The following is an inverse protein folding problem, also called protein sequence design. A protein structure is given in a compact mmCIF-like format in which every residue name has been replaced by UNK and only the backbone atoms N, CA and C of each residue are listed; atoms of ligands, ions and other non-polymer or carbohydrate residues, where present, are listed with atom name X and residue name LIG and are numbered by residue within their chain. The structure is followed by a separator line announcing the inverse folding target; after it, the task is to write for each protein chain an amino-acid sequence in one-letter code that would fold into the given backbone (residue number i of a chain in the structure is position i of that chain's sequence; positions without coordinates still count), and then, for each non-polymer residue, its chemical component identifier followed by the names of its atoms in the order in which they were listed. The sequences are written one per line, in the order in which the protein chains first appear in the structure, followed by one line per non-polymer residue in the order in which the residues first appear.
data_IF_361890826489
#
_entry.id   IF_361890826489
#
_cell.length_a   1.000
_cell.length_b   1.000
_cell.length_c   1.000
_cell.angle_alpha   90.00
_cell.angle_beta   90.00
_cell.angle_gamma   90.00
#
_symmetry.space_group_name_H-M   'P 1'
#
loop_
_entity.id
_entity.type
_entity.pdbx_description
1 polymer ?
#
# COMPACT_ATOMS: atom_id res chain seq x y z
N UNK A 1 30.32 13.21 -7.67
CA UNK A 1 29.25 13.33 -7.14
C UNK A 1 28.47 13.64 -7.90
N UNK A 2 28.03 13.91 -8.95
CA UNK A 2 27.46 13.49 -10.27
C UNK A 2 27.39 11.60 -10.56
N UNK A 3 28.12 11.09 -10.28
CA UNK A 3 27.85 9.78 -10.75
C UNK A 3 26.92 8.93 -10.02
N UNK A 4 26.80 9.26 -8.93
CA UNK A 4 26.35 8.39 -7.44
C UNK A 4 24.81 8.83 -7.91
N UNK A 5 24.35 10.18 -8.59
CA UNK A 5 23.23 10.82 -8.70
C UNK A 5 22.26 10.35 -9.95
N UNK A 6 23.07 9.96 -10.85
CA UNK A 6 22.85 9.47 -11.82
C UNK A 6 22.65 8.19 -11.96
N UNK A 7 23.53 7.20 -11.02
CA UNK A 7 22.84 5.84 -10.73
C UNK A 7 22.16 5.42 -9.38
N UNK A 8 21.71 6.30 -8.56
CA UNK A 8 20.61 6.29 -7.45
C UNK A 8 19.79 7.39 -6.86
N UNK A 9 19.98 8.18 -8.10
CA UNK A 9 19.25 9.35 -8.04
C UNK A 9 17.56 8.82 -7.61
N UNK A 10 17.12 7.85 -8.56
CA UNK A 10 15.33 7.35 -8.65
C UNK A 10 15.40 6.74 -7.56
N UNK A 11 16.56 6.01 -6.94
CA UNK A 11 16.14 4.97 -5.71
C UNK A 11 16.24 6.23 -4.12
N UNK A 12 17.11 7.13 -4.52
CA UNK A 12 17.13 8.19 -3.27
C UNK A 12 15.92 8.81 -3.18
N UNK A 13 15.66 9.20 -4.16
CA UNK A 13 14.05 10.15 -4.39
C UNK A 13 12.79 9.09 -3.74
N UNK A 14 12.62 7.71 -4.51
CA UNK A 14 11.33 7.32 -3.71
C UNK A 14 11.63 7.10 -2.41
N UNK A 15 12.70 6.49 -2.36
CA UNK A 15 13.03 6.78 -0.75
C UNK A 15 12.71 7.61 0.12
N UNK A 16 13.33 8.93 -0.27
CA UNK A 16 12.62 10.07 0.21
C UNK A 16 11.24 10.33 0.06
N UNK A 17 10.56 10.27 -0.77
CA UNK A 17 9.48 10.02 -1.03
C UNK A 17 8.02 9.49 0.14
N UNK A 18 9.23 7.99 0.32
CA UNK A 18 8.26 7.22 1.11
C UNK A 18 8.72 7.65 2.61
N UNK A 19 9.49 7.74 3.10
CA UNK A 19 9.93 8.74 4.51
C UNK A 19 9.46 9.95 4.53
N UNK A 20 9.04 10.59 3.56
CA UNK A 20 8.26 11.95 3.71
C UNK A 20 6.80 11.81 3.86
N UNK A 21 5.80 10.77 3.27
CA UNK A 21 4.64 10.34 3.36
C UNK A 21 4.38 10.02 4.68
N UNK A 22 5.73 9.44 5.07
CA UNK A 22 5.55 8.46 6.30
C UNK A 22 4.88 9.31 7.54
N UNK A 23 6.39 10.26 7.56
CA UNK A 23 6.47 11.42 8.51
C UNK A 23 5.10 12.16 8.59
N UNK A 24 4.95 12.64 7.30
CA UNK A 24 3.47 13.63 7.08
C UNK A 24 2.11 12.69 7.66
N UNK A 25 2.00 11.31 7.73
CA UNK A 25 1.08 10.28 8.00
C UNK A 25 1.22 10.33 9.60
N UNK A 26 2.29 9.98 10.33
CA UNK A 26 2.53 10.20 11.79
C UNK A 26 2.32 11.84 12.60
N UNK A 27 2.59 12.75 11.81
CA UNK A 27 2.70 14.33 12.29
C UNK A 27 1.61 14.99 11.73
N UNK A 28 0.60 14.65 11.26
CA UNK A 28 -0.49 15.59 11.48
C UNK A 28 -1.77 14.32 11.83
N UNK A 29 -2.61 15.04 12.70
CA UNK A 29 -2.93 14.13 13.67
C UNK A 29 -4.97 14.34 12.63
N UNK A 30 -4.90 15.08 11.33
CA UNK A 30 -5.82 15.24 10.24
C UNK A 30 -5.42 14.33 9.28
N UNK A 31 -4.44 13.27 9.45
CA UNK A 31 -3.79 12.45 8.43
C UNK A 31 -3.79 11.39 8.93
N UNK A 32 -3.57 11.56 10.15
CA UNK A 32 -2.97 10.68 11.28
C UNK A 32 -3.44 9.01 10.63
N UNK A 33 -2.96 8.36 10.92
CA UNK A 33 -3.35 7.14 9.92
C UNK A 33 -4.47 5.91 11.28
N UNK A 34 -5.51 5.91 11.09
CA UNK A 34 -6.33 5.29 12.23
C UNK A 34 -5.85 3.81 12.46
N UNK A 35 -4.72 3.52 12.52
CA UNK A 35 -3.55 2.16 12.61
C UNK A 35 -5.24 1.42 13.81
N UNK A 36 -5.07 1.99 14.64
CA UNK A 36 -5.93 1.33 15.84
C UNK A 36 -7.31 1.64 16.33
N UNK A 37 -7.82 3.07 15.84
CA UNK A 37 -9.37 3.62 15.82
C UNK A 37 -10.15 2.81 15.64
N UNK A 38 -10.31 1.65 14.70
CA UNK A 38 -11.13 1.16 14.70
C UNK A 38 -10.85 0.19 15.41
N UNK A 39 -9.70 -0.33 15.91
CA UNK A 39 -9.94 -1.54 17.04
C UNK A 39 -10.57 -1.38 18.30
N UNK A 40 -10.59 -0.22 18.40
CA UNK A 40 -10.74 0.35 20.02
C UNK A 40 -12.32 0.55 20.34
N UNK A 41 -13.08 0.31 19.35
CA UNK A 41 -14.44 1.14 19.27
C UNK A 41 -15.53 0.44 18.73
N UNK A 42 -16.68 -0.29 19.24
CA UNK A 42 -17.58 -1.44 17.94
C UNK A 42 -18.11 0.21 17.24
N UNK A 43 -17.75 1.41 17.41
CA UNK A 43 -18.09 1.93 15.98
C UNK A 43 -17.14 2.28 14.58
N UNK A 44 -17.88 1.24 13.97
CA UNK A 44 -17.39 1.27 12.48
C UNK A 44 -17.04 -0.62 12.14
N UNK A 45 -17.86 -1.07 13.13
CA UNK A 45 -17.50 -2.82 12.73
C UNK A 45 -18.66 -3.27 11.96
N UNK A 46 -18.50 -3.88 10.87
CA UNK A 46 -19.31 -4.52 10.09
C UNK A 46 -20.10 -5.36 10.39
N UNK A 47 -21.31 -5.87 10.18
CA UNK A 47 -21.87 -6.81 10.91
C UNK A 47 -22.32 -8.00 10.35
N UNK A 48 -21.69 -9.15 11.03
CA UNK A 48 -21.22 -10.79 10.32
C UNK A 48 -22.61 -10.91 10.19
N UNK A 49 -23.60 -11.14 10.54
CA UNK A 49 -24.78 -11.12 10.32
C UNK A 49 -25.97 -10.19 9.09
N UNK A 50 -26.90 -10.49 8.40
CA UNK A 50 -27.07 -11.87 7.65
C UNK A 50 -25.94 -11.71 6.78
N UNK A 51 -24.86 -13.25 6.37
CA UNK A 51 -24.00 -13.38 5.31
C UNK A 51 -23.77 -12.96 4.34
N UNK A 52 -25.07 -12.91 3.57
CA UNK A 52 -25.03 -12.07 2.24
C UNK A 52 -24.74 -11.13 1.68
N UNK A 53 -24.71 -10.24 3.04
CA UNK A 53 -23.95 -8.54 2.77
C UNK A 53 -23.02 -8.33 3.06
N UNK A 54 -22.06 -9.10 3.96
CA UNK A 54 -20.84 -8.98 4.49
C UNK A 54 -19.71 -8.81 3.48
N UNK A 55 -19.97 -8.99 2.42
CA UNK A 55 -18.43 -8.76 1.53
C UNK A 55 -18.89 -7.23 1.16
N UNK A 56 -20.10 -6.45 0.88
CA UNK A 56 -20.61 -5.33 0.16
C UNK A 56 -20.38 -4.16 1.24
N UNK A 57 -20.76 -4.42 2.77
CA UNK A 57 -20.49 -4.06 4.29
C UNK A 57 -18.69 -3.87 4.05
N UNK A 58 -17.87 -4.93 4.24
CA UNK A 58 -16.78 -4.86 4.12
C UNK A 58 -15.74 -3.73 3.32
N UNK A 59 -16.65 -3.82 2.09
CA UNK A 59 -15.96 -3.47 0.87
C UNK A 59 -16.24 -1.98 1.02
N UNK A 60 -17.34 -1.58 1.75
CA UNK A 60 -18.10 -0.27 1.84
C UNK A 60 -17.12 0.37 3.09
N UNK A 61 -16.90 -0.46 4.30
CA UNK A 61 -16.24 -0.05 5.03
C UNK A 61 -14.50 0.35 4.60
N UNK A 62 -14.09 -0.28 3.60
CA UNK A 62 -12.35 -0.50 3.72
C UNK A 62 -12.23 0.58 2.68
N UNK A 63 -13.19 1.25 1.67
CA UNK A 63 -13.09 2.25 0.92
C UNK A 63 -13.69 3.62 1.50
N UNK A 64 -14.43 4.00 2.52
CA UNK A 64 -14.99 5.08 3.19
C UNK A 64 -14.05 5.27 4.71
N UNK A 65 -13.29 4.23 5.37
CA UNK A 65 -12.46 4.49 6.72
C UNK A 65 -11.04 4.10 6.15
N UNK A 66 -10.68 2.78 5.09
CA UNK A 66 -9.22 2.49 4.71
C UNK A 66 -8.85 2.39 3.43
N UNK A 67 -9.41 3.52 2.44
CA UNK A 67 -9.19 3.71 1.18
C UNK A 67 -7.59 3.74 0.27
N UNK A 68 -7.01 4.58 1.82
CA UNK A 68 -5.22 4.17 1.24
C UNK A 68 -4.17 3.24 1.55
N UNK A 69 -5.08 2.39 2.68
CA UNK A 69 -4.59 1.03 2.84
C UNK A 69 -5.12 0.06 1.47
N UNK A 70 -5.87 0.56 0.90
CA UNK A 70 -6.25 -1.03 -0.28
C UNK A 70 -5.89 -0.60 -1.48
N UNK A 71 -5.08 0.79 -1.30
CA UNK A 71 -4.34 1.45 -2.74
C UNK A 71 -2.90 1.04 -2.55
N UNK A 72 -2.41 1.13 -1.07
CA UNK A 72 -1.23 1.04 -0.80
C UNK A 72 -1.16 -0.74 -1.22
N UNK A 73 -1.78 -1.51 -0.90
CA UNK A 73 -2.11 -2.71 -0.76
C UNK A 73 -2.08 -3.17 -2.52
N UNK A 74 -2.71 -2.94 -3.13
CA UNK A 74 -3.06 -2.76 -4.66
C UNK A 74 -2.09 -1.94 -5.55
N UNK A 75 -0.80 -1.89 -4.89
CA UNK A 75 0.64 -1.32 -5.23
C UNK A 75 1.69 -1.89 -4.99
N UNK A 76 1.29 -2.66 -3.78
CA UNK A 76 2.78 -3.36 -3.03
C UNK A 76 1.90 -4.93 -4.30
N UNK A 77 1.06 -5.38 -4.49
CA UNK A 77 0.83 -6.74 -5.08
C UNK A 77 1.23 -6.29 -6.41
N UNK A 78 1.11 -5.72 -7.27
CA UNK A 78 1.32 -4.79 -8.27
C UNK A 78 3.00 -4.84 -8.55
N UNK A 79 3.98 -4.39 -8.06
CA UNK A 79 5.22 -4.36 -7.49
C UNK A 79 5.57 -5.53 -7.07
N UNK A 80 5.14 -6.76 -6.66
CA UNK A 80 5.79 -7.98 -6.23
C UNK A 80 5.42 -8.66 -7.80
N UNK A 81 4.40 -8.50 -8.35
CA UNK A 81 3.98 -9.29 -9.60
C UNK A 81 5.33 -8.60 -10.60
N UNK A 82 5.09 -7.44 -10.86
CA UNK A 82 6.56 -6.90 -11.83
C UNK A 82 8.30 -7.82 -11.59
N UNK A 83 8.34 -7.42 -9.89
CA UNK A 83 9.79 -8.25 -9.36
C UNK A 83 9.56 -9.71 -9.92
N UNK A 84 8.58 -10.45 -9.76
CA UNK A 84 8.66 -11.90 -10.46
C UNK A 84 8.71 -12.31 -11.81
N UNK A 85 8.25 -11.23 -12.82
CA UNK A 85 7.99 -11.06 -14.42
C UNK A 85 9.91 -10.55 -14.73
N UNK A 86 10.23 -9.65 -13.92
CA UNK A 86 11.94 -9.14 -14.02
C UNK A 86 12.37 -10.74 -13.72
N UNK A 87 12.20 -11.37 -13.05
CA UNK A 87 13.19 -12.77 -12.57
C UNK A 87 13.05 -13.63 -13.67
N UNK A 88 11.99 -13.91 -14.41
CA UNK A 88 11.71 -14.62 -15.57
C UNK A 88 13.34 -14.34 -16.68
N UNK A 89 14.30 -15.12 -16.78
CA UNK A 89 14.60 -15.02 -17.54
C UNK A 89 14.33 -15.55 -18.89
N UNK A 90 14.21 -15.50 -20.18
CA UNK A 90 14.31 -16.01 -21.30
C UNK A 90 15.44 -17.17 -21.32
N UNK A 91 15.22 -18.14 -21.35
CA UNK A 91 15.80 -19.00 -21.74
C UNK A 91 16.48 -19.08 -23.36
N UNK A 92 17.79 -18.98 -23.19
CA UNK A 92 18.89 -19.38 -24.73
C UNK A 92 18.84 -20.92 -24.70
N UNK A 93 18.06 -20.71 -25.80
CA UNK A 93 17.82 -21.63 -26.76
C UNK A 93 19.32 -21.83 -27.64
N UNK A 94 20.48 -22.17 -27.18
CA UNK A 94 21.46 -22.35 -27.67
C UNK A 94 20.72 -23.33 -28.86
N UNK A 95 20.94 -22.73 -30.21
CA UNK A 95 21.06 -23.66 -31.23
C UNK A 95 22.16 -24.08 -32.08
#
# INVERSE_FOLDING_TARGET
MSDLWEKYGLTISVIIMIIGAFVTLMGNDALSFPAFEYRASDAGLVPAEPYGDIAEHASRFLWESRALDLTIQAFVITAAVICCLALIKPSEVEA
#
